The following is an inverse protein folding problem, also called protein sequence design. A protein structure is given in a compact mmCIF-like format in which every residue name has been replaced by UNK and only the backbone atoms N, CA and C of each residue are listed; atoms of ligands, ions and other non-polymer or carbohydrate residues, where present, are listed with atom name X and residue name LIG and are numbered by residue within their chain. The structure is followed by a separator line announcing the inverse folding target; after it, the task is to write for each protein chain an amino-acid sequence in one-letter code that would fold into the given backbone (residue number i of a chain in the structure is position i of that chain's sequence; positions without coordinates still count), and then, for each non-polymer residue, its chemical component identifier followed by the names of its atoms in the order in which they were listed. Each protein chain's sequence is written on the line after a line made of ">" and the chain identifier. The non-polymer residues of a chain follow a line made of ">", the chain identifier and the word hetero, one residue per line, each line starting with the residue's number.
data_IF_042616770288
#
_entry.id   IF_042616770288
#
_cell.length_a   1.000
_cell.length_b   1.000
_cell.length_c   1.000
_cell.angle_alpha   90.00
_cell.angle_beta   90.00
_cell.angle_gamma   90.00
#
_symmetry.space_group_name_H-M   'P 1'
#
loop_
_entity.id
_entity.type
_entity.pdbx_description
1 polymer ?
#
# COMPACT_ATOMS: atom_id res chain seq x y z
N UNK A 1 -36.93 -7.47 -85.83
CA UNK A 1 -36.47 -6.42 -84.96
C UNK A 1 -36.05 -7.05 -83.19
N UNK A 2 -35.32 -7.64 -82.56
CA UNK A 2 -34.47 -7.84 -81.91
C UNK A 2 -34.73 -6.60 -80.36
N UNK A 3 -35.26 -6.69 -79.23
CA UNK A 3 -35.48 -5.62 -78.25
C UNK A 3 -33.59 -5.57 -77.89
N UNK A 4 -32.94 -4.56 -77.04
CA UNK A 4 -31.41 -4.62 -77.26
C UNK A 4 -31.48 -5.43 -75.64
N UNK A 5 -30.04 -5.54 -75.14
CA UNK A 5 -29.70 -6.71 -74.37
C UNK A 5 -29.96 -5.20 -72.98
N UNK A 6 -30.60 -5.78 -72.12
CA UNK A 6 -30.81 -4.82 -70.75
C UNK A 6 -29.06 -4.82 -70.40
N UNK A 7 -28.47 -3.65 -69.77
CA UNK A 7 -27.28 -3.68 -68.90
C UNK A 7 -27.86 -3.77 -67.58
N UNK A 8 -26.82 -4.89 -67.05
CA UNK A 8 -27.30 -5.16 -65.38
C UNK A 8 -25.93 -4.49 -65.49
N UNK A 9 -26.18 -3.25 -64.39
CA UNK A 9 -25.01 -2.64 -63.69
C UNK A 9 -25.35 -3.08 -62.13
N UNK A 10 -23.97 -4.06 -62.14
CA UNK A 10 -24.03 -4.70 -60.75
C UNK A 10 -22.95 -3.24 -60.10
N UNK A 11 -24.16 -2.81 -58.99
CA UNK A 11 -23.60 -1.87 -58.09
C UNK A 11 -22.63 -2.87 -57.02
N UNK A 12 -21.48 -2.62 -57.00
CA UNK A 12 -20.76 -3.10 -56.07
C UNK A 12 -21.43 -2.12 -54.79
N UNK A 13 -22.02 -2.60 -53.52
CA UNK A 13 -22.59 -2.20 -52.49
C UNK A 13 -20.23 -2.37 -51.40
N UNK A 14 -19.96 -1.15 -51.72
CA UNK A 14 -18.93 -0.98 -51.06
C UNK A 14 -19.39 -0.77 -49.17
N UNK A 15 -19.25 -1.87 -48.60
CA UNK A 15 -19.35 -1.81 -46.86
C UNK A 15 -18.56 -0.84 -46.48
N UNK A 16 -19.00 -0.32 -45.70
CA UNK A 16 -17.88 1.20 -45.37
C UNK A 16 -16.71 -0.11 -43.72
N UNK A 17 -15.73 0.43 -44.09
CA UNK A 17 -14.84 0.38 -43.27
C UNK A 17 -15.11 0.36 -41.96
N UNK A 18 -15.28 -0.75 -41.19
CA UNK A 18 -15.34 -0.43 -39.18
C UNK A 18 -14.73 -0.87 -38.26
N UNK A 19 -14.18 0.04 -37.62
CA UNK A 19 -13.01 -0.01 -36.94
C UNK A 19 -12.85 -2.04 -36.28
N UNK A 20 -14.30 -2.63 -35.85
CA UNK A 20 -15.08 -3.93 -35.85
C UNK A 20 -14.70 -5.02 -36.68
N UNK A 21 -14.36 -4.44 -38.24
CA UNK A 21 -13.82 -5.05 -38.91
C UNK A 21 -12.55 -5.18 -39.46
N UNK A 22 -11.71 -3.97 -38.74
CA UNK A 22 -10.26 -4.75 -38.68
C UNK A 22 -9.22 -5.95 -38.55
N UNK A 23 -8.75 -6.95 -38.48
CA UNK A 23 -8.02 -7.51 -38.39
C UNK A 23 -7.30 -7.45 -36.59
N UNK A 24 -7.67 -8.31 -35.77
CA UNK A 24 -7.09 -8.51 -34.35
C UNK A 24 -6.13 -8.00 -34.00
N UNK A 25 -5.05 -7.79 -34.98
CA UNK A 25 -3.43 -7.17 -34.54
C UNK A 25 -3.70 -5.76 -34.66
N UNK A 26 -4.36 -5.04 -35.55
CA UNK A 26 -4.53 -3.63 -35.96
C UNK A 26 -4.75 -3.34 -34.66
N UNK A 27 -6.62 -4.20 -34.30
CA UNK A 27 -7.71 -3.21 -33.63
C UNK A 27 -6.51 -3.18 -32.12
N UNK A 28 -6.22 -4.21 -31.37
CA UNK A 28 -5.03 -4.33 -30.78
C UNK A 28 -3.90 -2.97 -30.73
N UNK A 29 -3.36 -2.99 -31.76
CA UNK A 29 -2.38 -1.80 -31.83
C UNK A 29 -3.38 -0.55 -31.51
N UNK A 30 -4.40 -0.49 -32.12
CA UNK A 30 -5.45 0.84 -31.94
C UNK A 30 -5.75 1.02 -30.96
N UNK A 31 -6.05 0.63 -30.23
CA UNK A 31 -6.76 -0.19 -28.32
C UNK A 31 -5.49 0.65 -27.89
N UNK A 32 -4.11 0.01 -27.81
CA UNK A 32 -2.71 -0.02 -27.38
C UNK A 32 -2.46 1.31 -27.15
N UNK A 33 -3.01 2.44 -28.10
CA UNK A 33 -2.73 3.98 -27.74
C UNK A 33 -3.62 4.43 -26.65
N UNK A 34 -4.93 3.43 -26.15
CA UNK A 34 -5.75 4.81 -25.69
C UNK A 34 -5.05 4.56 -24.00
N UNK A 35 -5.29 5.81 -23.49
CA UNK A 35 -5.16 5.67 -21.93
C UNK A 35 -6.18 5.08 -21.33
N UNK A 36 -5.50 4.75 -20.42
CA UNK A 36 -6.35 3.25 -19.87
C UNK A 36 -8.23 3.84 -18.62
N UNK A 37 -7.96 5.02 -18.60
CA UNK A 37 -9.44 5.51 -18.26
C UNK A 37 -10.59 4.76 -19.29
N UNK A 38 -9.84 5.37 -20.63
CA UNK A 38 -10.83 5.30 -21.74
C UNK A 38 -11.21 3.83 -22.27
N UNK A 39 -10.01 2.89 -22.35
CA UNK A 39 -10.04 1.62 -22.28
C UNK A 39 -11.07 1.05 -22.09
N UNK A 40 -11.42 1.12 -20.24
CA UNK A 40 -12.49 0.54 -19.69
C UNK A 40 -13.95 1.45 -20.50
N UNK A 41 -14.19 2.59 -21.19
CA UNK A 41 -15.08 3.06 -22.01
C UNK A 41 -15.36 2.28 -22.78
N UNK A 42 -14.15 2.09 -23.81
CA UNK A 42 -14.36 1.42 -25.32
C UNK A 42 -14.76 0.26 -25.00
N UNK A 43 -14.59 -0.75 -23.88
CA UNK A 43 -14.77 -2.37 -23.84
C UNK A 43 -16.61 -2.32 -23.60
N UNK A 44 -16.99 -1.05 -22.77
CA UNK A 44 -18.39 -1.12 -23.21
C UNK A 44 -18.98 -0.61 -24.31
N UNK A 45 -18.31 -0.35 -25.31
CA UNK A 45 -18.78 0.25 -26.28
C UNK A 45 -20.02 -1.42 -27.53
N UNK A 46 -18.79 -2.86 -27.58
CA UNK A 46 -19.04 -3.89 -27.99
C UNK A 46 -18.34 -5.07 -27.82
N UNK A 47 -18.94 -6.57 -28.01
CA UNK A 47 -18.34 -7.10 -27.19
C UNK A 47 -16.79 -8.10 -27.74
N UNK A 48 -16.29 -7.30 -29.31
CA UNK A 48 -15.27 -7.39 -29.86
C UNK A 48 -14.40 -6.02 -29.32
N UNK A 49 -14.42 -5.56 -28.74
CA UNK A 49 -13.59 -4.23 -27.95
C UNK A 49 -12.80 -4.89 -26.49
N UNK A 50 -14.57 -5.31 -25.68
CA UNK A 50 -14.30 -6.13 -24.50
C UNK A 50 -13.76 -7.53 -24.61
N UNK A 51 -13.61 -8.10 -25.54
CA UNK A 51 -13.21 -9.48 -25.57
C UNK A 51 -11.14 -9.10 -25.78
N UNK A 52 -11.22 -7.82 -26.83
CA UNK A 52 -9.63 -7.37 -27.06
C UNK A 52 -8.84 -7.12 -25.52
N UNK A 53 -9.62 -6.48 -24.75
CA UNK A 53 -9.17 -5.64 -23.51
C UNK A 53 -9.38 -6.76 -22.48
N UNK A 54 -10.22 -8.01 -22.54
CA UNK A 54 -10.00 -8.19 -21.32
C UNK A 54 -9.09 -9.88 -22.18
N UNK A 55 -8.23 -9.88 -23.31
CA UNK A 55 -6.73 -11.20 -23.18
C UNK A 55 -6.10 -10.16 -22.86
N UNK A 56 -5.11 -10.99 -21.77
CA UNK A 56 -3.50 -10.89 -21.49
C UNK A 56 -2.60 -10.88 -22.85
N UNK A 57 -3.20 -11.06 -23.79
CA UNK A 57 -2.04 -10.50 -24.79
C UNK A 57 -1.94 -9.00 -25.26
N UNK A 58 -2.97 -8.52 -24.97
CA UNK A 58 -3.41 -7.33 -25.45
C UNK A 58 -1.96 -6.18 -24.06
N UNK A 59 -2.20 -6.08 -23.17
CA UNK A 59 -1.68 -5.94 -22.14
C UNK A 59 -0.50 -6.08 -22.07
N UNK A 60 0.00 -7.10 -22.15
CA UNK A 60 1.74 -7.57 -22.59
C UNK A 60 1.88 -6.50 -23.86
N UNK A 61 1.08 -6.12 -24.64
CA UNK A 61 1.45 -5.63 -25.97
C UNK A 61 1.56 -4.42 -25.95
N UNK A 62 0.47 -3.64 -25.08
CA UNK A 62 -0.04 -2.59 -24.91
C UNK A 62 1.20 -1.83 -23.86
N UNK A 63 1.87 -3.19 -22.72
CA UNK A 63 3.03 -2.66 -21.78
C UNK A 63 4.06 -3.91 -22.13
N UNK A 64 5.44 -3.54 -22.47
CA UNK A 64 6.51 -4.47 -22.47
C UNK A 64 6.14 -4.90 -21.09
N UNK A 65 6.74 -6.32 -21.08
CA UNK A 65 6.74 -7.73 -20.36
C UNK A 65 8.28 -6.91 -18.97
N UNK A 66 8.77 -6.15 -19.84
CA UNK A 66 9.96 -6.06 -19.37
C UNK A 66 9.97 -4.78 -18.50
N UNK A 67 9.01 -4.36 -18.47
CA UNK A 67 8.42 -2.74 -17.52
C UNK A 67 8.73 -3.40 -15.71
N UNK A 68 9.59 -2.68 -14.95
CA UNK A 68 9.68 -2.83 -13.90
C UNK A 68 7.63 -3.25 -13.00
N UNK A 69 6.74 -2.26 -13.50
CA UNK A 69 5.47 -2.68 -13.11
C UNK A 69 5.10 -3.95 -13.22
N UNK A 70 5.56 -5.11 -14.14
CA UNK A 70 4.76 -6.18 -14.49
C UNK A 70 5.52 -6.87 -13.72
N UNK A 71 7.04 -6.96 -13.65
CA UNK A 71 8.08 -7.94 -12.98
C UNK A 71 7.21 -8.68 -11.71
N UNK A 72 6.25 -7.31 -11.36
CA UNK A 72 5.86 -7.53 -9.73
C UNK A 72 4.51 -8.71 -9.83
N UNK A 73 4.27 -9.23 -11.17
CA UNK A 73 3.25 -10.26 -11.46
C UNK A 73 3.34 -11.37 -11.84
N UNK A 74 3.57 -12.56 -10.88
CA UNK A 74 3.44 -13.70 -10.99
C UNK A 74 3.06 -14.71 -11.88
N UNK A 75 3.40 -15.93 -12.43
CA UNK A 75 2.79 -16.71 -13.70
C UNK A 75 1.36 -17.27 -12.85
N UNK A 76 1.03 -17.57 -11.69
CA UNK A 76 0.15 -18.37 -11.47
C UNK A 76 -0.96 -16.81 -11.39
N UNK A 77 -0.88 -15.60 -11.03
CA UNK A 77 -1.98 -14.92 -11.64
C UNK A 77 -2.10 -14.77 -13.26
N UNK A 78 -1.16 -14.67 -14.11
CA UNK A 78 -0.97 -14.60 -15.10
C UNK A 78 -1.90 -16.10 -16.29
N UNK A 79 -2.54 -16.67 -15.53
CA UNK A 79 -3.15 -17.86 -16.00
C UNK A 79 -4.81 -17.61 -15.63
N UNK A 80 -4.99 -16.81 -14.76
CA UNK A 80 -6.96 -16.79 -14.08
C UNK A 80 -7.25 -15.52 -15.22
N UNK A 81 -8.94 -16.41 -15.42
CA UNK A 81 -9.87 -15.49 -16.46
C UNK A 81 -10.02 -14.22 -15.93
N UNK A 82 -9.70 -13.87 -14.98
CA UNK A 82 -9.96 -12.35 -14.29
C UNK A 82 -8.18 -11.42 -14.19
N UNK A 83 -7.28 -12.40 -15.22
CA UNK A 83 -5.84 -11.95 -14.96
C UNK A 83 -5.98 -9.73 -15.66
N UNK A 84 -6.25 -9.30 -16.46
CA UNK A 84 -7.01 -8.56 -17.26
C UNK A 84 -7.18 -7.19 -16.52
N UNK A 85 -8.26 -7.58 -15.09
CA UNK A 85 -8.03 -6.58 -14.29
C UNK A 85 -6.74 -6.35 -12.97
N UNK A 86 -6.18 -7.19 -13.03
CA UNK A 86 -4.68 -7.25 -12.45
C UNK A 86 -3.76 -6.72 -12.93
N UNK A 87 -3.77 -6.74 -14.41
CA UNK A 87 -3.06 -5.83 -14.98
C UNK A 87 -3.27 -4.40 -15.29
N UNK A 88 -4.49 -3.87 -15.34
CA UNK A 88 -5.11 -2.55 -15.23
C UNK A 88 -4.89 -2.22 -13.95
N UNK A 89 -5.14 -2.60 -12.73
CA UNK A 89 -4.86 -2.25 -11.44
C UNK A 89 -3.59 -1.85 -11.32
N UNK A 90 -2.43 -2.58 -11.73
CA UNK A 90 -1.05 -2.87 -11.67
C UNK A 90 -0.75 -1.47 -12.49
N UNK A 91 -1.46 -1.02 -13.69
CA UNK A 91 -0.90 0.21 -14.71
C UNK A 91 -1.46 1.04 -14.22
N UNK A 92 -2.92 1.57 -13.61
CA UNK A 92 -3.37 2.37 -13.03
C UNK A 92 -2.71 2.87 -11.72
N UNK A 93 -3.05 1.88 -10.81
CA UNK A 93 -2.73 2.23 -9.83
C UNK A 93 -1.50 1.47 -8.81
N UNK A 94 -0.80 1.08 -9.73
CA UNK A 94 0.70 0.43 -8.93
C UNK A 94 0.44 -0.13 -7.55
N UNK A 95 -0.48 -1.36 -7.88
CA UNK A 95 -1.07 -1.83 -6.51
C UNK A 95 -0.11 -2.60 -5.82
N UNK A 96 1.05 -3.49 -6.20
CA UNK A 96 1.63 -3.76 -5.54
C UNK A 96 2.94 -3.13 -4.74
N UNK A 97 3.56 -3.59 -4.05
CA UNK A 97 4.94 -3.31 -2.92
C UNK A 97 4.93 -2.13 -3.19
N UNK A 98 4.15 -0.81 -3.43
CA UNK A 98 4.17 0.53 -2.69
C UNK A 98 3.59 1.30 -1.48
N UNK A 99 3.73 1.60 -0.91
CA UNK A 99 3.67 2.17 0.67
C UNK A 99 2.15 2.76 0.25
N UNK A 100 1.49 1.89 1.32
CA UNK A 100 -0.59 2.58 0.99
C UNK A 100 -0.57 3.68 2.41
N UNK A 101 0.12 3.59 2.84
CA UNK A 101 0.37 4.64 3.80
C UNK A 101 0.55 6.51 3.35
N UNK A 102 0.11 7.42 3.28
CA UNK A 102 0.64 8.74 3.79
C UNK A 102 1.41 9.13 4.52
N UNK A 103 2.49 10.05 4.26
CA UNK A 103 3.45 10.97 5.39
C UNK A 103 3.13 10.18 6.38
N UNK A 104 4.42 9.14 5.93
CA UNK A 104 5.38 8.18 6.83
C UNK A 104 5.73 8.31 8.01
N UNK A 105 6.51 9.67 7.78
CA UNK A 105 7.70 10.42 8.41
C UNK A 105 7.33 12.14 8.86
N UNK A 106 6.13 12.59 8.66
CA UNK A 106 5.63 13.65 9.32
C UNK A 106 5.97 15.07 8.68
N UNK A 107 7.06 14.94 6.77
CA UNK A 107 7.42 15.67 6.39
C UNK A 107 6.29 16.85 5.90
N UNK A 108 5.21 16.21 5.97
CA UNK A 108 3.75 17.04 5.48
C UNK A 108 2.67 17.22 6.60
N UNK A 109 3.48 17.68 7.76
CA UNK A 109 2.90 17.68 9.40
C UNK A 109 2.32 16.66 9.53
N UNK A 110 0.65 16.43 10.20
CA UNK A 110 0.22 15.44 10.38
C UNK A 110 -0.67 15.18 9.27
N UNK A 111 -0.86 15.52 8.10
CA UNK A 111 -1.42 15.49 6.56
C UNK A 111 -1.53 14.18 6.42
N UNK A 112 -2.79 13.41 6.65
CA UNK A 112 -3.50 12.12 6.48
C UNK A 112 -3.48 11.20 7.40
N UNK A 113 -3.25 11.75 8.12
CA UNK A 113 -3.37 10.73 10.05
C UNK A 113 -4.57 11.32 10.61
N UNK A 114 -5.20 10.55 11.12
CA UNK A 114 -6.29 10.97 12.31
C UNK A 114 -5.56 11.12 13.67
N UNK A 115 -5.50 12.05 13.98
CA UNK A 115 -4.58 12.15 15.62
C UNK A 115 -6.09 11.79 16.74
N UNK A 116 -5.53 10.88 17.55
CA UNK A 116 -6.75 10.15 18.46
C UNK A 116 -6.71 10.60 19.89
N UNK A 117 -5.10 11.01 20.11
CA UNK A 117 -4.73 11.40 21.48
C UNK A 117 -3.41 11.82 21.28
N UNK A 118 -3.11 12.84 22.21
CA UNK A 118 -1.81 13.58 22.24
C UNK A 118 -2.28 14.65 20.92
N UNK A 119 -2.93 15.65 20.56
CA UNK A 119 -3.30 16.50 19.92
C UNK A 119 -2.29 17.96 20.19
N UNK A 120 -1.65 18.27 19.20
CA UNK A 120 -0.51 18.98 18.62
C UNK A 120 -1.35 20.33 19.53
N UNK A 121 -0.93 20.83 20.61
CA UNK A 121 -1.11 22.84 21.12
C UNK A 121 -0.58 23.54 20.69
N UNK A 122 -0.53 24.51 19.84
CA UNK A 122 -0.08 25.42 19.73
C UNK A 122 0.53 26.48 20.90
N UNK A 123 -0.60 26.34 21.83
CA UNK A 123 -0.82 27.65 23.46
C UNK A 123 0.25 26.52 24.02
N UNK A 124 0.48 25.18 23.66
CA UNK A 124 1.60 24.03 25.03
C UNK A 124 2.74 23.36 24.30
N UNK A 125 3.69 23.92 23.77
CA UNK A 125 4.68 23.14 23.10
C UNK A 125 5.12 21.62 23.63
N UNK A 126 4.60 21.20 25.08
CA UNK A 126 4.87 20.38 25.86
C UNK A 126 3.46 19.34 25.72
N UNK A 127 2.17 19.27 24.83
CA UNK A 127 1.62 18.59 24.95
C UNK A 127 1.28 17.92 23.34
N UNK A 128 1.44 16.76 23.22
CA UNK A 128 0.95 15.43 22.53
C UNK A 128 1.86 15.44 21.36
N UNK A 129 1.82 15.01 19.98
CA UNK A 129 2.18 14.88 18.99
C UNK A 129 3.04 16.18 18.67
N UNK A 130 4.81 16.04 18.43
CA UNK A 130 5.18 16.38 17.54
C UNK A 130 6.41 16.06 16.30
N UNK A 131 6.30 17.26 15.35
CA UNK A 131 7.44 16.50 14.51
C UNK A 131 8.98 17.14 14.50
N UNK A 132 9.70 16.16 14.57
CA UNK A 132 11.41 16.66 15.02
C UNK A 132 12.08 15.80 13.92
N UNK A 133 13.37 16.17 13.87
CA UNK A 133 14.29 15.60 12.94
C UNK A 133 14.62 14.14 13.18
N UNK A 134 14.75 13.34 12.58
CA UNK A 134 15.42 12.10 12.57
C UNK A 134 16.69 12.24 12.80
N UNK A 135 16.72 11.30 14.63
CA UNK A 135 18.24 12.08 15.44
C UNK A 135 19.36 11.05 14.36
N UNK A 136 19.14 10.91 13.65
CA UNK A 136 20.08 10.05 12.83
C UNK A 136 20.60 10.57 11.55
N UNK A 137 21.88 10.53 10.60
CA UNK A 137 22.56 10.57 9.55
C UNK A 137 21.52 9.83 8.56
N UNK A 138 21.13 10.48 7.47
CA UNK A 138 20.21 10.04 6.34
C UNK A 138 20.74 8.78 5.60
N UNK A 139 22.52 8.44 5.99
CA UNK A 139 22.92 7.56 5.01
C UNK A 139 23.01 6.22 5.79
N UNK A 140 22.13 6.06 7.24
CA UNK A 140 21.75 4.61 7.61
C UNK A 140 20.16 4.30 6.99
N UNK A 141 19.54 5.33 6.85
CA UNK A 141 18.05 5.11 6.23
C UNK A 141 18.10 4.37 4.93
N UNK A 142 18.15 3.28 4.39
CA UNK A 142 18.91 2.83 3.38
C UNK A 142 17.44 3.14 2.34
N UNK A 143 17.49 3.44 1.26
CA UNK A 143 17.24 3.77 -0.45
C UNK A 143 15.70 5.08 -0.27
N UNK A 144 15.76 5.82 0.54
CA UNK A 144 14.67 6.90 0.05
C UNK A 144 15.58 8.32 0.55
N UNK A 145 16.35 9.38 -0.01
CA UNK A 145 16.89 10.28 -0.35
C UNK A 145 16.49 12.01 0.61
N UNK A 146 15.45 11.15 0.87
CA UNK A 146 14.10 12.56 1.52
C UNK A 146 13.48 12.90 2.83
N UNK A 147 13.87 11.27 3.69
CA UNK A 147 13.44 11.23 4.97
C UNK A 147 14.14 12.35 5.82
N UNK A 148 13.67 13.36 6.36
CA UNK A 148 14.20 13.95 7.34
C UNK A 148 13.94 14.56 8.98
N UNK A 149 12.32 14.21 8.86
CA UNK A 149 11.69 14.27 9.99
C UNK A 149 10.89 12.91 10.48
N UNK A 150 10.63 12.87 11.91
CA UNK A 150 10.11 11.96 12.22
C UNK A 150 8.48 11.92 13.20
N UNK A 151 7.73 11.46 13.88
CA UNK A 151 7.06 11.90 14.84
C UNK A 151 7.10 11.60 16.24
N UNK A 152 7.45 12.80 17.18
CA UNK A 152 7.43 11.97 18.75
C UNK A 152 6.54 12.30 19.63
N UNK A 153 6.30 11.21 20.45
CA UNK A 153 5.23 11.14 21.11
C UNK A 153 5.75 12.47 22.66
N UNK A 154 4.71 12.88 23.67
CA UNK A 154 5.67 13.58 24.86
C UNK A 154 5.36 12.45 25.95
N UNK A 155 5.22 13.09 27.17
CA UNK A 155 4.92 12.38 28.59
C UNK A 155 3.60 12.38 28.54
N UNK A 156 2.48 12.50 27.79
CA UNK A 156 1.38 11.83 27.63
C UNK A 156 1.20 10.97 26.74
N UNK A 157 0.05 10.63 27.02
CA UNK A 157 -0.75 9.28 25.70
C UNK A 157 -0.84 10.10 24.57
N UNK A 158 -0.03 9.87 22.96
CA UNK A 158 -0.53 10.13 21.99
C UNK A 158 -0.56 9.17 21.29
N UNK A 159 -1.61 9.01 20.28
CA UNK A 159 -1.55 8.08 19.82
C UNK A 159 -3.05 8.48 18.01
N UNK A 160 -2.23 7.43 16.91
CA UNK A 160 -2.99 8.17 15.91
C UNK A 160 -3.08 7.23 14.51
N UNK A 161 -3.62 7.00 13.87
CA UNK A 161 -4.29 5.86 13.05
C UNK A 161 -4.29 6.67 11.19
N UNK A 162 -4.87 5.51 10.35
CA UNK A 162 -4.90 6.04 9.39
C UNK A 162 -5.60 4.65 8.47
N UNK A 163 -6.30 4.67 7.95
CA UNK A 163 -7.53 3.68 7.45
C UNK A 163 -7.45 4.06 6.05
N UNK A 164 -6.52 3.02 5.07
CA UNK A 164 -6.59 2.39 3.95
C UNK A 164 -8.07 1.94 2.92
N UNK A 165 -8.38 2.18 2.12
CA UNK A 165 -9.31 1.69 1.65
C UNK A 165 -9.05 0.82 0.25
N UNK A 166 -8.58 -0.29 0.66
CA UNK A 166 -7.77 -1.12 -0.42
C UNK A 166 -8.60 -1.04 -2.01
N UNK A 167 -10.28 -0.74 -1.95
CA UNK A 167 -10.59 -0.98 -3.45
C UNK A 167 -10.36 0.51 -4.18
N UNK A 168 -10.24 1.53 -3.19
CA UNK A 168 -10.06 2.40 -4.44
C UNK A 168 -8.48 2.76 -4.28
N UNK A 169 -7.85 2.16 -3.71
CA UNK A 169 -6.01 1.99 -3.88
C UNK A 169 -5.96 1.28 -5.25
N UNK A 170 -7.06 0.52 -5.78
CA UNK A 170 -6.89 -0.79 -6.82
C UNK A 170 -7.07 -2.04 -6.57
N UNK A 171 -7.35 -2.66 -5.48
CA UNK A 171 -7.59 -4.16 -4.87
C UNK A 171 -8.37 -3.79 -4.70
N UNK A 172 -9.50 -4.37 -6.16
CA UNK A 172 -11.29 -4.66 -5.93
C UNK A 172 -11.48 -6.09 -5.56
N UNK A 173 -11.95 -6.79 -5.48
CA UNK A 173 -12.51 -7.73 -5.07
C UNK A 173 -11.98 -9.12 -6.09
N UNK A 174 -12.32 -8.15 -7.41
CA UNK A 174 -11.89 -9.55 -8.18
C UNK A 174 -10.20 -9.73 -8.35
N UNK A 175 -9.44 -8.43 -7.91
CA UNK A 175 -7.94 -8.18 -8.73
C UNK A 175 -7.79 -9.54 -7.22
N UNK A 176 -8.21 -8.92 -5.48
CA UNK A 176 -7.70 -9.92 -4.60
C UNK A 176 -8.04 -11.31 -5.09
N UNK A 177 -8.90 -11.26 -5.59
CA UNK A 177 -9.35 -13.38 -6.21
C UNK A 177 -8.36 -13.50 -6.87
N UNK A 178 -7.93 -12.75 -7.79
CA UNK A 178 -7.04 -13.43 -8.81
C UNK A 178 -5.58 -13.46 -8.32
N UNK A 179 -5.51 -12.27 -7.35
CA UNK A 179 -3.92 -12.64 -6.58
C UNK A 179 -3.88 -13.36 -5.67
N UNK A 180 -4.56 -14.10 -5.44
CA UNK A 180 -4.40 -15.33 -4.36
C UNK A 180 -3.51 -16.20 -5.03
N UNK A 181 -2.39 -16.76 -3.68
CA UNK A 181 -2.25 -16.11 -2.44
C UNK A 181 -1.22 -14.47 -2.82
N UNK A 182 -1.58 -13.94 -1.78
CA UNK A 182 -0.96 -12.56 -1.32
C UNK A 182 -0.80 -12.21 -0.07
N UNK A 183 0.01 -11.37 0.76
CA UNK A 183 0.54 -10.74 1.73
C UNK A 183 -0.13 -9.57 1.96
N UNK A 184 -0.49 -8.77 3.14
CA UNK A 184 -0.13 -7.45 3.59
C UNK A 184 0.94 -7.42 4.63
N UNK A 185 2.22 -6.75 4.25
CA UNK A 185 3.21 -6.34 5.11
C UNK A 185 3.16 -4.90 5.88
N UNK A 186 3.28 -4.49 6.79
CA UNK A 186 3.44 -3.89 7.23
C UNK A 186 4.53 -3.18 7.98
N UNK A 187 5.12 -2.20 8.71
CA UNK A 187 6.09 -2.11 9.49
C UNK A 187 6.22 -0.75 9.85
N UNK A 188 7.35 -0.47 10.57
CA UNK A 188 7.67 1.07 11.35
C UNK A 188 8.51 1.03 12.25
N UNK A 189 9.59 1.74 11.83
CA UNK A 189 10.50 2.52 12.92
C UNK A 189 10.37 3.61 14.19
N UNK A 190 11.05 3.03 15.24
CA UNK A 190 10.86 3.06 16.72
C UNK A 190 12.25 3.45 17.62
N UNK A 191 12.30 4.71 17.60
CA UNK A 191 13.28 4.75 18.53
C UNK A 191 12.96 5.64 20.07
N UNK A 192 13.71 5.88 20.96
CA UNK A 192 13.57 6.45 22.45
C UNK A 192 14.31 7.43 21.89
N UNK A 193 14.11 8.83 22.64
CA UNK A 193 15.44 10.09 22.60
C UNK A 193 16.84 9.63 23.50
N UNK A 194 18.05 9.66 23.36
CA UNK A 194 18.78 9.01 24.33
C UNK A 194 19.22 10.34 25.51
N UNK A 195 19.02 9.44 27.00
CA UNK A 195 18.51 10.30 28.41
C UNK A 195 17.88 10.08 28.80
N UNK A 196 16.93 9.85 28.50
CA UNK A 196 15.23 9.70 28.59
C UNK A 196 14.72 8.13 29.35
N UNK A 197 14.08 8.14 30.12
CA UNK A 197 13.20 7.40 30.87
C UNK A 197 12.77 5.95 30.48
N UNK A 198 12.75 5.71 28.57
CA UNK A 198 12.45 5.09 27.84
C UNK A 198 11.00 5.24 27.98
N UNK A 199 10.07 4.36 27.39
CA UNK A 199 8.75 4.83 27.25
C UNK A 199 8.11 3.68 26.35
N UNK A 200 6.39 3.69 26.67
CA UNK A 200 5.54 2.89 25.57
C UNK A 200 5.09 3.05 24.42
N UNK A 201 5.47 1.97 23.79
CA UNK A 201 5.25 2.00 21.76
C UNK A 201 4.23 0.95 21.36
N UNK A 202 3.20 1.45 20.91
CA UNK A 202 1.82 0.25 20.82
C UNK A 202 1.61 0.46 19.42
N UNK A 203 1.39 -0.49 18.54
CA UNK A 203 0.97 -0.85 17.21
C UNK A 203 -0.28 -1.75 17.14
N UNK A 204 -0.92 -1.17 15.80
CA UNK A 204 -2.32 -2.34 15.82
C UNK A 204 -2.56 -2.34 14.62
N UNK A 205 -2.33 -3.37 13.23
CA UNK A 205 -2.66 -3.62 12.22
C UNK A 205 -4.29 -4.04 11.77
N UNK A 206 -5.02 -3.86 11.72
CA UNK A 206 -6.19 -5.10 11.42
C UNK A 206 -6.91 -4.71 10.18
N UNK A 207 -7.35 -5.68 9.38
CA UNK A 207 -7.99 -5.78 8.10
C UNK A 207 -9.63 -5.85 8.49
N UNK A 208 -10.06 -5.31 8.04
CA UNK A 208 -11.57 -4.73 8.02
C UNK A 208 -12.21 -5.01 7.06
N UNK A 209 -13.47 -5.27 6.84
CA UNK A 209 -14.65 -5.82 6.16
C UNK A 209 -15.53 -4.29 5.32
N UNK A 210 -16.14 -4.36 4.04
CA UNK A 210 -16.54 -3.03 3.89
C UNK A 210 -17.86 -2.31 4.71
N UNK A 211 -17.90 -3.58 6.23
CA UNK A 211 -18.99 -3.00 6.78
C UNK A 211 -17.98 -2.32 7.90
N UNK A 212 -16.79 -2.42 7.85
CA UNK A 212 -15.72 -1.81 9.00
C UNK A 212 -15.49 -3.11 9.84
N UNK A 213 -15.98 -3.82 10.48
CA UNK A 213 -16.01 -4.71 10.76
C UNK A 213 -14.52 -5.86 10.84
N UNK A 214 -14.15 -6.63 12.19
CA UNK A 214 -12.88 -6.96 12.23
C UNK A 214 -12.75 -8.28 11.36
N UNK A 215 -11.89 -8.55 10.41
CA UNK A 215 -11.85 -9.97 9.65
C UNK A 215 -10.43 -10.66 10.04
N UNK A 216 -9.47 -10.24 10.14
CA UNK A 216 -8.16 -10.27 10.81
C UNK A 216 -7.33 -9.28 11.71
N UNK A 217 -6.56 -9.22 12.64
CA UNK A 217 -6.18 -8.40 13.21
C UNK A 217 -4.59 -9.14 13.93
N UNK A 218 -3.89 -8.37 13.48
CA UNK A 218 -2.42 -8.22 14.20
C UNK A 218 -2.57 -8.01 15.83
N UNK A 219 -2.27 -8.80 16.67
CA UNK A 219 -2.01 -8.63 18.41
C UNK A 219 -1.44 -7.20 18.68
N UNK A 220 -2.01 -6.67 19.57
CA UNK A 220 -1.05 -5.73 19.95
C UNK A 220 0.34 -5.68 20.00
N UNK A 221 1.23 -5.09 19.83
CA UNK A 221 2.50 -4.80 19.72
C UNK A 221 2.68 -3.52 20.63
N UNK A 222 2.67 -3.73 22.17
CA UNK A 222 3.27 -3.24 23.33
C UNK A 222 4.70 -3.37 23.14
N UNK A 223 5.35 -2.33 23.04
CA UNK A 223 6.86 -2.35 23.80
C UNK A 223 7.20 -1.68 24.39
N UNK A 224 7.99 -2.04 26.01
CA UNK A 224 8.42 -1.21 26.63
C UNK A 224 9.59 -0.88 26.24
N UNK A 225 10.44 0.20 26.28
CA UNK A 225 11.41 0.25 25.39
C UNK A 225 12.54 0.78 27.44
N UNK A 226 13.42 0.40 27.91
CA UNK A 226 14.27 0.65 29.09
C UNK A 226 14.79 2.10 28.61
N UNK A 227 15.00 2.53 29.93
CA UNK A 227 15.60 3.87 30.61
C UNK A 227 17.22 2.88 29.47
N UNK A 228 18.01 4.43 29.56
CA UNK A 228 19.18 4.32 28.20
C UNK A 228 20.38 4.02 29.45
N UNK A 229 20.15 3.53 30.15
CA UNK A 229 21.26 2.49 31.46
C UNK A 229 21.35 1.30 31.57
N UNK A 230 19.85 0.39 31.04
CA UNK A 230 19.90 -0.78 30.93
C UNK A 230 20.33 -1.01 29.27
N UNK A 231 21.24 -1.40 28.66
CA UNK A 231 21.34 -2.40 27.53
C UNK A 231 21.23 -3.84 28.01
N UNK A 232 20.36 -4.46 27.67
CA UNK A 232 20.10 -5.93 27.88
C UNK A 232 18.52 -6.34 28.01
N UNK A 233 18.00 -6.24 26.89
CA UNK A 233 16.74 -6.58 27.27
C UNK A 233 16.30 -7.74 25.93
N UNK A 234 16.40 -9.00 26.00
CA UNK A 234 16.08 -9.71 25.27
C UNK A 234 14.09 -9.70 24.89
N UNK A 235 13.93 -9.09 23.35
CA UNK A 235 12.56 -9.59 23.08
C UNK A 235 12.75 -10.97 21.63
N UNK A 236 12.16 -11.80 22.07
CA UNK A 236 12.23 -12.83 21.58
C UNK A 236 11.18 -12.25 20.33
N UNK A 237 11.50 -11.63 18.61
CA UNK A 237 10.64 -11.36 17.92
C UNK A 237 11.68 -11.11 16.60
N UNK A 238 11.20 -11.20 15.35
CA UNK A 238 11.51 -10.56 13.97
C UNK A 238 11.96 -9.76 13.85
N UNK A 239 12.57 -8.66 14.89
CA UNK A 239 13.72 -7.60 14.60
C UNK A 239 14.78 -7.59 13.66
N UNK A 240 14.44 -7.44 12.22
CA UNK A 240 15.22 -7.46 11.68
C UNK A 240 16.26 -6.29 12.08
N UNK A 241 16.93 -6.33 13.06
CA UNK A 241 17.90 -5.27 13.56
C UNK A 241 19.29 -5.38 12.85
N UNK A 242 18.94 -4.48 11.91
CA UNK A 242 20.08 -3.92 11.30
C UNK A 242 20.70 -3.08 12.24
N UNK A 243 22.14 -4.09 13.23
CA UNK A 243 23.41 -3.91 13.78
C UNK A 243 24.05 -3.17 12.85
N UNK A 244 23.56 -1.53 12.52
CA UNK A 244 24.64 -0.41 12.19
C UNK A 244 25.17 -0.38 13.40
N UNK A 245 26.94 -0.08 13.18
CA UNK A 245 27.69 0.04 14.14
C UNK A 245 27.51 0.91 15.37
N UNK A 246 27.47 0.21 16.48
CA UNK A 246 27.78 0.18 17.71
C UNK A 246 27.41 2.11 18.34
N UNK A 247 26.14 2.16 18.48
CA UNK A 247 25.47 2.88 19.40
C UNK A 247 23.96 3.03 19.51
N UNK A 248 23.04 3.04 19.08
CA UNK A 248 22.13 3.42 18.66
C UNK A 248 20.80 2.99 18.46
N UNK A 249 19.79 2.42 19.77
CA UNK A 249 18.92 2.08 20.08
C UNK A 249 17.46 1.89 19.35
N UNK A 250 17.38 1.88 17.86
CA UNK A 250 16.58 2.12 17.36
C UNK A 250 15.64 0.14 16.64
N UNK A 251 14.76 0.01 16.23
CA UNK A 251 14.16 -1.05 16.32
C UNK A 251 12.96 -0.80 15.24
N UNK A 252 13.21 -1.41 14.16
CA UNK A 252 12.23 -1.78 12.88
C UNK A 252 11.34 -3.01 13.38
N UNK A 253 10.15 -2.39 14.15
CA UNK A 253 9.19 -3.55 13.72
C UNK A 253 8.10 -3.77 12.17
N UNK A 254 8.43 -5.21 12.04
CA UNK A 254 7.81 -5.65 10.69
C UNK A 254 7.21 -6.77 10.78
N UNK A 255 6.21 -7.29 9.74
CA UNK A 255 5.17 -8.17 9.91
C UNK A 255 4.38 -8.60 9.03
N UNK A 256 4.62 -9.62 7.84
CA UNK A 256 3.32 -10.00 7.23
C UNK A 256 2.28 -10.64 7.97
N UNK A 257 0.95 -10.42 7.00
CA UNK A 257 -0.31 -11.33 6.92
C UNK A 257 -0.21 -12.08 5.93
N UNK A 258 0.13 -13.25 5.35
CA UNK A 258 -0.07 -14.05 4.53
C UNK A 258 -1.73 -14.55 4.19
N UNK A 259 -2.11 -14.67 3.04
CA UNK A 259 -3.41 -15.29 3.22
C UNK A 259 -3.34 -16.30 1.98
N UNK A 260 -3.06 -17.45 2.52
CA UNK A 260 -2.14 -18.69 2.17
C UNK A 260 -3.80 -19.35 1.96
N UNK A 261 -4.67 -19.86 2.93
CA UNK A 261 -5.14 -20.65 3.53
C UNK A 261 -6.78 -20.69 2.46
N UNK A 262 -7.52 -21.82 2.21
CA UNK A 262 -9.21 -21.43 1.52
C UNK A 262 -9.98 -21.21 2.71
N UNK A 263 -9.60 -20.75 4.01
CA UNK A 263 -10.38 -20.29 4.91
C UNK A 263 -10.18 -18.79 4.66
N UNK A 264 -9.24 -18.62 5.13
CA UNK A 264 -8.44 -17.18 4.98
C UNK A 264 -9.06 -16.45 3.53
N UNK A 265 -8.93 -16.87 2.39
CA UNK A 265 -9.58 -16.64 1.17
C UNK A 265 -11.17 -16.30 1.41
N UNK A 266 -12.04 -17.37 2.04
CA UNK A 266 -13.43 -17.64 2.09
C UNK A 266 -14.02 -16.46 3.24
N UNK A 267 -13.16 -16.27 4.55
CA UNK A 267 -13.54 -15.15 5.02
C UNK A 267 -13.31 -13.57 4.18
N UNK A 268 -11.81 -13.29 3.99
CA UNK A 268 -11.73 -12.06 2.75
C UNK A 268 -13.30 -12.29 1.58
N UNK A 269 -13.49 -12.98 1.12
CA UNK A 269 -14.24 -12.63 -0.37
C UNK A 269 -16.06 -12.79 0.73
N UNK A 270 -16.54 -13.53 1.46
CA UNK A 270 -17.15 -13.82 2.45
C UNK A 270 -17.43 -12.41 2.81
N UNK A 271 -16.56 -11.68 3.79
CA UNK A 271 -16.61 -10.36 4.68
C UNK A 271 -16.55 -9.31 3.83
N UNK A 272 -16.27 -9.43 2.75
CA UNK A 272 -15.81 -8.02 1.86
C UNK A 272 -14.28 -7.31 2.23
N UNK A 273 -13.53 -8.15 2.16
CA UNK A 273 -12.18 -7.43 2.68
C UNK A 273 -12.07 -5.91 2.23
N UNK A 274 -11.83 -4.90 2.70
CA UNK A 274 -11.95 -3.71 2.18
C UNK A 274 -10.77 -2.34 2.65
N UNK A 275 -11.11 -2.61 3.91
CA UNK A 275 -9.51 -1.82 4.56
C UNK A 275 -8.20 -2.46 5.88
N UNK A 276 -7.50 -1.35 5.31
CA UNK A 276 -6.07 -1.96 6.26
C UNK A 276 -6.56 -0.47 7.36
N UNK A 277 -5.90 -1.08 8.44
CA UNK A 277 -6.47 0.20 9.32
C UNK A 277 -5.24 -0.17 10.27
N UNK A 278 -4.40 1.26 10.05
CA UNK A 278 -3.09 1.09 10.87
C UNK A 278 -3.03 2.07 12.18
N UNK A 279 -2.89 1.36 13.40
CA UNK A 279 -2.98 2.53 14.57
C UNK A 279 -1.67 2.68 15.08
N UNK A 280 -0.92 3.41 15.76
CA UNK A 280 0.06 3.07 16.60
C UNK A 280 0.00 4.37 17.65
N UNK A 281 0.61 4.37 18.70
CA UNK A 281 1.17 5.50 20.17
C UNK A 281 2.12 5.03 20.42
N UNK A 282 2.02 6.44 21.52
CA UNK A 282 2.98 5.82 22.46
C UNK A 282 3.08 6.92 23.37
N UNK A 283 4.09 7.00 24.68
CA UNK A 283 4.11 8.05 26.24
C UNK A 283 5.29 7.43 26.14
N UNK A 284 6.48 8.45 26.72
CA UNK A 284 7.60 8.27 27.65
C UNK A 284 7.34 7.82 28.99
N UNK A 285 8.35 7.28 29.69
CA UNK A 285 8.13 6.61 30.89
C UNK A 285 8.38 8.08 31.94
N UNK A 286 6.92 8.22 32.58
CA UNK A 286 7.03 9.69 33.37
C UNK A 286 8.23 9.65 34.04
N UNK A 287 9.13 10.45 33.96
CA UNK A 287 10.40 10.79 35.38
C UNK A 287 9.41 11.31 36.98
N UNK A 288 9.73 11.16 37.55
CA UNK A 288 9.25 11.11 39.36
C UNK A 288 10.07 12.35 39.87
N UNK A 289 11.02 12.84 38.92
CA UNK A 289 12.14 13.45 39.57
C UNK A 289 11.98 14.48 38.24
N UNK A 290 11.66 16.38 38.98
CA UNK A 290 11.57 17.11 38.06
C UNK A 290 12.64 17.60 37.96
N UNK A 291 13.49 17.37 36.25
CA UNK A 291 14.74 17.47 36.02
C UNK A 291 14.19 17.77 34.69
N UNK A 292 14.73 19.04 33.85
CA UNK A 292 15.08 19.87 33.01
C UNK A 292 13.55 19.84 31.49
N UNK A 293 12.92 20.54 32.28
CA UNK A 293 11.52 21.34 31.53
C UNK A 293 11.07 22.50 30.51
N UNK A 294 12.84 21.64 29.32
CA UNK A 294 12.83 22.48 28.09
C UNK A 294 12.22 21.72 26.69
N UNK A 295 11.62 20.75 26.48
CA UNK A 295 12.17 20.21 25.07
C UNK A 295 11.05 18.78 25.26
N UNK A 296 10.01 19.40 24.61
CA UNK A 296 8.97 18.20 23.84
C UNK A 296 9.47 17.36 22.88
N UNK A 297 8.99 16.01 22.85
CA UNK A 297 9.19 14.74 22.15
C UNK A 297 10.37 13.86 23.13
N UNK A 298 9.63 13.61 24.55
CA UNK A 298 10.52 13.21 25.15
C UNK A 298 10.25 11.09 24.99
N UNK A 299 9.31 11.12 24.17
CA UNK A 299 8.67 9.39 24.17
C UNK A 299 9.78 8.80 22.93
N UNK A 300 8.61 8.13 22.74
CA UNK A 300 9.01 7.36 21.22
C UNK A 300 9.33 8.10 20.33
N UNK A 301 10.00 8.24 19.35
CA UNK A 301 9.61 8.83 17.99
C UNK A 301 9.50 7.65 17.01
N UNK A 302 8.42 7.78 15.88
CA UNK A 302 8.15 7.13 14.97
C UNK A 302 8.32 7.42 13.49
N UNK A 303 8.83 6.41 12.80
CA UNK A 303 8.85 7.33 10.96
C UNK A 303 9.08 5.54 10.11
N UNK A 304 9.02 6.10 9.24
CA UNK A 304 8.94 4.88 8.08
C UNK A 304 7.83 4.05 8.06
N UNK A 305 6.68 4.33 8.95
CA UNK A 305 5.38 4.01 8.70
C UNK A 305 5.17 3.31 7.35
N UNK A 306 5.11 1.79 7.22
CA UNK A 306 4.37 1.19 5.81
C UNK A 306 3.48 0.49 5.67
N UNK A 307 2.41 0.14 4.79
CA UNK A 307 1.93 -0.71 4.90
C UNK A 307 1.09 -0.90 3.07
N UNK A 308 1.91 -2.24 2.78
CA UNK A 308 2.10 -2.65 1.58
C UNK A 308 1.81 -4.11 1.18
N UNK A 309 1.43 -4.26 -0.22
CA UNK A 309 0.34 -5.96 -0.86
C UNK A 309 1.47 -6.00 -1.15
N UNK A 310 1.80 -7.03 -1.20
CA UNK A 310 2.60 -7.98 -2.12
C UNK A 310 1.96 -9.36 -2.64
N UNK A 311 2.48 -9.96 -3.75
CA UNK A 311 1.98 -11.40 -3.91
C UNK A 311 3.48 -11.92 -3.43
N UNK A 312 2.37 -13.72 -3.46
CA UNK A 312 3.05 -14.51 -3.22
C UNK A 312 3.04 -15.63 -4.21
N UNK A 313 4.67 -16.47 -4.15
CA UNK A 313 4.38 -17.29 -5.58
C UNK A 313 3.55 -18.52 -4.63
N UNK A 314 2.67 -18.88 -6.05
CA UNK A 314 1.87 -20.07 -6.14
C UNK A 314 2.70 -20.90 -5.81
N UNK A 315 2.29 -22.07 -5.31
CA UNK A 315 2.75 -23.43 -4.57
C UNK A 315 2.28 -24.55 -6.25
#
# INVERSE_FOLDING_TARGET
>A
MSPPPSESTTKEETTPLTLITLPSELLEKILSFLPLPDLLKVGEVCTTFTNTIRDPLFWKSKYNHNSPTFSQIHTHVASRPDEWAVHWAVCRHNVFGRNLLRNSNGQDGFSGWNIISGHPEPSTPRAGWTIVDIPYPTSVLSNSTTRTTCFATDDFSCSMEQTVDLWAVGFTPAVMRACIPWEVEWGVWVSTPSGHAGGFYELHVRLLSSTSEEILTHHPMTNSFPSSTQSEGSSSFSSQSHILPESLPFTKFSRSLPIKTSREEYEISKRELRYVHFYHGGMARGNNDGGDEGAGGTGPRVWGAEVKVRLLEGK
#
